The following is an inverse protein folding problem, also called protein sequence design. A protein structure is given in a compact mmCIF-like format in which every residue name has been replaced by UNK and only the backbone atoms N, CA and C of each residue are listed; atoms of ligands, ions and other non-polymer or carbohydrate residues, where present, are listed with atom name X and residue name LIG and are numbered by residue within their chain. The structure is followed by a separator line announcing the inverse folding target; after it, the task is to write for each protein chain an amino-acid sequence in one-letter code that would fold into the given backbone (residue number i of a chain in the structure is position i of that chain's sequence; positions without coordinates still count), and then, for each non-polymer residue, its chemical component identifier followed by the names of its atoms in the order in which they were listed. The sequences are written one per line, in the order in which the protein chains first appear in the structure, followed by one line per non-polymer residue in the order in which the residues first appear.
data_IF_061603804530
#
_entry.id   IF_061603804530
#
_cell.length_a   1.000
_cell.length_b   1.000
_cell.length_c   1.000
_cell.angle_alpha   90.00
_cell.angle_beta   90.00
_cell.angle_gamma   90.00
#
_symmetry.space_group_name_H-M   'P 1'
#
loop_
_entity.id
_entity.type
_entity.pdbx_description
1 polymer ?
#
# COMPACT_ATOMS: atom_id res chain seq x y z
N UNK A 1 -7.56 20.88 -1.62
CA UNK A 1 -9.02 20.39 -2.40
C UNK A 1 -8.59 20.54 -3.89
N UNK A 2 -8.15 21.97 -4.13
CA UNK A 2 -7.71 22.35 -5.46
C UNK A 2 -6.54 21.54 -6.02
N UNK A 3 -5.59 21.24 -5.91
CA UNK A 3 -4.81 20.48 -5.84
C UNK A 3 -4.82 18.92 -5.97
N UNK A 4 -5.52 18.28 -5.33
CA UNK A 4 -6.37 16.87 -5.46
C UNK A 4 -7.35 16.93 -7.00
N UNK A 5 -7.95 17.76 -6.79
CA UNK A 5 -8.61 18.08 -7.88
C UNK A 5 -7.76 17.97 -9.28
N UNK A 6 -6.61 19.18 -9.57
CA UNK A 6 -5.84 18.58 -10.49
C UNK A 6 -5.30 17.25 -10.67
N UNK A 7 -4.81 16.79 -9.39
CA UNK A 7 -4.12 15.85 -9.19
C UNK A 7 -5.40 14.52 -9.95
N UNK A 8 -6.77 14.59 -9.90
CA UNK A 8 -7.18 13.54 -10.37
C UNK A 8 -7.80 14.00 -11.77
N UNK A 9 -7.41 15.09 -12.68
CA UNK A 9 -7.61 15.84 -13.43
C UNK A 9 -6.44 14.93 -14.38
N UNK A 10 -5.15 15.02 -13.70
CA UNK A 10 -4.18 15.05 -14.58
C UNK A 10 -3.67 13.21 -14.47
N UNK A 11 -4.41 12.53 -13.31
CA UNK A 11 -4.46 10.89 -13.15
C UNK A 11 -5.48 10.11 -14.27
N UNK A 12 -6.81 11.08 -14.82
CA UNK A 12 -7.50 10.36 -15.55
C UNK A 12 -6.84 10.69 -17.11
N UNK A 13 -6.23 11.97 -17.27
CA UNK A 13 -5.58 12.14 -18.56
C UNK A 13 -4.12 10.96 -18.86
N UNK A 14 -3.56 10.48 -17.85
CA UNK A 14 -2.50 9.93 -17.64
C UNK A 14 -3.01 8.18 -18.08
N UNK A 15 -4.30 8.19 -17.28
CA UNK A 15 -5.05 6.85 -17.53
C UNK A 15 -4.95 5.82 -16.50
N UNK A 16 -5.11 6.72 -15.04
CA UNK A 16 -4.63 6.26 -13.87
C UNK A 16 -6.76 6.12 -13.44
N UNK A 17 -6.47 5.01 -13.27
CA UNK A 17 -8.35 4.61 -12.85
C UNK A 17 -8.58 4.45 -11.10
N UNK A 18 -7.83 4.25 -10.71
CA UNK A 18 -7.69 4.36 -9.09
C UNK A 18 -7.36 4.86 -7.83
N UNK A 19 -7.82 5.01 -7.38
CA UNK A 19 -7.50 6.18 -5.95
C UNK A 19 -7.29 4.93 -5.12
N UNK A 20 -6.42 4.66 -3.62
CA UNK A 20 -6.35 4.03 -2.62
C UNK A 20 -6.33 5.14 -1.95
N UNK A 21 -6.87 5.56 -0.92
CA UNK A 21 -6.53 6.58 0.22
C UNK A 21 -6.58 5.63 1.56
N UNK A 22 -5.31 6.19 1.93
CA UNK A 22 -4.81 5.40 3.01
C UNK A 22 -3.96 6.42 3.75
N UNK A 23 -3.51 6.44 4.69
CA UNK A 23 -2.58 7.02 5.93
C UNK A 23 -2.72 6.45 6.84
N UNK A 24 -2.70 7.38 8.29
CA UNK A 24 -2.60 6.86 9.86
C UNK A 24 -3.91 5.88 9.71
N UNK A 25 -5.04 6.78 9.49
CA UNK A 25 -5.97 6.29 9.69
C UNK A 25 -6.86 7.51 8.79
N UNK A 26 -7.62 6.88 7.83
CA UNK A 26 -8.14 8.08 7.00
C UNK A 26 -9.38 8.29 7.61
N UNK A 27 -10.30 7.39 8.15
CA UNK A 27 -11.78 7.74 8.66
C UNK A 27 -11.63 9.01 9.37
N UNK A 28 -10.08 9.60 10.10
CA UNK A 28 -10.03 10.57 11.36
C UNK A 28 -10.52 12.32 10.28
N UNK A 29 -9.76 11.86 9.30
CA UNK A 29 -10.10 13.06 8.37
C UNK A 29 -11.38 13.57 7.85
N UNK A 30 -11.44 14.98 8.56
CA UNK A 30 -12.76 15.64 8.49
C UNK A 30 -13.37 15.93 6.98
N UNK A 31 -12.08 15.63 6.05
CA UNK A 31 -12.16 16.31 4.74
C UNK A 31 -12.31 15.06 3.45
N UNK A 32 -12.30 13.99 4.63
CA UNK A 32 -12.34 12.86 3.91
C UNK A 32 -13.17 12.58 2.70
N UNK A 33 -14.53 13.11 3.18
CA UNK A 33 -15.76 13.14 2.17
C UNK A 33 -16.00 13.81 0.88
N UNK A 34 -14.78 15.42 0.72
CA UNK A 34 -14.94 16.51 0.12
C UNK A 34 -13.37 15.42 -0.81
N UNK A 35 -12.70 15.38 -0.20
CA UNK A 35 -11.41 14.29 -0.66
C UNK A 35 -12.00 13.02 -2.24
N UNK A 36 -12.88 12.27 -1.67
CA UNK A 36 -13.65 11.17 -2.28
C UNK A 36 -14.69 11.86 -3.50
N UNK A 37 -15.58 13.29 -3.14
CA UNK A 37 -16.10 14.17 -4.15
C UNK A 37 -14.95 14.66 -5.41
N UNK A 38 -13.88 14.88 -4.73
CA UNK A 38 -13.03 15.85 -5.28
C UNK A 38 -11.68 14.64 -6.33
N UNK A 39 -11.93 13.58 -6.16
CA UNK A 39 -11.26 12.33 -6.71
C UNK A 39 -12.42 11.88 -7.88
N UNK A 40 -13.31 12.33 -8.14
CA UNK A 40 -14.27 11.74 -8.88
C UNK A 40 -14.90 10.72 -8.79
N UNK A 41 -15.54 9.81 -8.05
CA UNK A 41 -15.73 8.03 -7.78
C UNK A 41 -17.11 7.59 -9.53
N UNK A 42 -16.93 8.73 -10.44
CA UNK A 42 -17.28 7.89 -11.58
C UNK A 42 -16.59 8.01 -12.63
N UNK A 43 -15.17 8.27 -12.40
CA UNK A 43 -13.99 8.15 -13.18
C UNK A 43 -13.31 6.71 -12.47
N UNK A 44 -12.99 7.07 -11.47
CA UNK A 44 -12.20 5.99 -10.75
C UNK A 44 -12.77 5.59 -9.65
N UNK A 45 -11.68 4.21 -9.78
CA UNK A 45 -12.55 2.89 -8.60
C UNK A 45 -11.74 3.58 -6.69
N UNK A 46 -12.44 4.16 -6.13
CA UNK A 46 -11.98 4.84 -5.12
C UNK A 46 -12.04 3.89 -3.66
N UNK A 47 -10.98 3.48 -3.13
CA UNK A 47 -10.50 2.47 -2.16
C UNK A 47 -10.18 2.75 -0.95
N UNK A 48 -10.57 2.56 0.33
CA UNK A 48 -10.55 3.33 1.40
C UNK A 48 -9.11 2.00 2.29
N UNK A 49 -8.64 2.06 2.28
CA UNK A 49 -7.31 1.57 3.62
C UNK A 49 -7.89 1.96 5.15
N UNK A 50 -8.04 0.57 6.23
CA UNK A 50 -8.31 1.09 7.00
C UNK A 50 -7.93 -0.16 8.21
N UNK A 51 -8.38 0.37 9.32
CA UNK A 51 -7.30 -0.19 10.40
C UNK A 51 -8.79 -1.29 10.86
N UNK A 52 -10.13 -0.65 10.68
CA UNK A 52 -11.51 -0.95 11.08
C UNK A 52 -11.81 -0.06 12.32
N UNK A 53 -11.24 0.02 13.04
CA UNK A 53 -11.65 0.90 14.21
C UNK A 53 -12.79 1.67 14.15
N UNK A 54 -13.07 2.75 13.32
CA UNK A 54 -14.02 3.23 13.05
C UNK A 54 -15.05 3.18 11.77
N UNK A 55 -14.77 2.22 10.92
CA UNK A 55 -15.29 1.39 9.90
C UNK A 55 -16.71 1.02 10.79
N UNK A 56 -17.90 1.37 11.01
CA UNK A 56 -18.79 1.04 11.33
C UNK A 56 -20.22 1.02 10.56
N UNK A 57 -21.05 0.63 10.91
CA UNK A 57 -22.20 0.23 9.80
C UNK A 57 -22.49 1.64 9.34
N UNK A 58 -22.80 2.73 10.23
CA UNK A 58 -22.96 3.98 9.70
C UNK A 58 -21.61 4.67 8.50
N UNK A 59 -20.52 4.41 8.86
CA UNK A 59 -19.32 4.84 8.28
C UNK A 59 -19.12 4.07 6.96
N UNK A 60 -19.37 2.63 6.81
CA UNK A 60 -20.02 1.55 5.61
C UNK A 60 -20.54 1.87 4.64
N UNK A 61 -22.12 2.27 5.31
CA UNK A 61 -23.23 3.06 4.52
C UNK A 61 -22.67 4.54 3.84
N UNK A 62 -21.82 5.09 4.62
CA UNK A 62 -21.63 6.50 4.20
C UNK A 62 -20.70 6.63 3.54
N UNK A 63 -19.38 5.44 3.07
CA UNK A 63 -18.59 5.69 1.97
C UNK A 63 -19.19 4.58 0.79
N UNK A 64 -20.02 4.02 0.67
CA UNK A 64 -21.00 3.60 -0.23
C UNK A 64 -21.83 4.43 -1.16
N UNK A 65 -22.36 5.29 -0.32
CA UNK A 65 -23.45 6.46 -0.73
C UNK A 65 -22.71 7.74 -1.75
N UNK A 66 -21.16 7.98 -0.98
CA UNK A 66 -20.45 8.71 -1.61
C UNK A 66 -19.58 7.51 -2.92
N UNK A 67 -19.93 6.75 -3.35
CA UNK A 67 -19.30 6.06 -4.46
C UNK A 67 -17.87 5.18 -4.02
N UNK A 68 -17.46 4.97 -2.68
CA UNK A 68 -16.37 4.18 -2.45
C UNK A 68 -16.68 2.61 -3.07
N UNK A 69 -15.85 2.19 -3.65
CA UNK A 69 -15.53 1.07 -4.48
C UNK A 69 -15.48 -0.17 -3.61
N UNK A 70 -14.13 0.27 -2.93
CA UNK A 70 -13.82 -1.03 -2.33
C UNK A 70 -13.09 -0.52 -0.45
N UNK A 71 -13.25 -1.33 0.13
CA UNK A 71 -12.63 -1.21 1.46
C UNK A 71 -11.62 -1.93 1.75
N UNK A 72 -10.32 -2.11 2.18
CA UNK A 72 -9.49 -3.00 2.42
C UNK A 72 -9.21 -2.76 4.22
N UNK A 73 -9.24 -3.99 4.57
CA UNK A 73 -9.10 -3.72 6.19
C UNK A 73 -8.13 -5.23 7.00
N UNK A 74 -7.31 -4.35 7.46
CA UNK A 74 -6.04 -5.02 8.29
C UNK A 74 -6.23 -5.80 9.13
N UNK A 75 -6.34 -6.99 8.90
CA UNK A 75 -6.26 -8.25 9.93
C UNK A 75 -4.66 -8.66 9.95
N UNK A 76 -4.00 -8.87 10.83
CA UNK A 76 -2.25 -9.25 10.59
C UNK A 76 -2.66 -11.12 11.27
N UNK A 77 -3.79 -11.28 12.29
CA UNK A 77 -4.14 -12.25 12.92
C UNK A 77 -5.35 -12.92 13.35
N UNK A 78 -5.79 -14.38 13.21
CA UNK A 78 -7.12 -14.81 13.61
C UNK A 78 -6.92 -14.87 15.04
N UNK A 79 -6.09 -14.38 15.80
CA UNK A 79 -5.86 -14.62 17.08
C UNK A 79 -6.07 -13.18 17.55
N UNK A 80 -6.85 -13.14 18.64
CA UNK A 80 -7.36 -11.30 19.15
C UNK A 80 -6.00 -11.05 19.84
N UNK A 81 -5.35 -11.44 20.94
CA UNK A 81 -4.36 -10.93 21.22
C UNK A 81 -2.83 -10.70 20.34
N UNK A 82 -2.64 -11.53 19.48
CA UNK A 82 -1.55 -11.31 18.61
C UNK A 82 -1.71 -10.48 17.49
N UNK A 83 -3.03 -10.14 17.18
CA UNK A 83 -3.38 -8.91 16.27
C UNK A 83 -3.32 -7.22 17.25
N UNK A 84 -4.22 -7.55 18.20
CA UNK A 84 -3.99 -6.66 19.35
C UNK A 84 -2.36 -6.24 19.64
N UNK A 85 -1.56 -7.13 19.12
CA UNK A 85 -0.47 -6.59 20.13
C UNK A 85 0.65 -6.49 19.21
N UNK A 86 -0.11 -7.14 17.71
CA UNK A 86 1.15 -6.50 16.57
C UNK A 86 0.56 -5.02 16.36
N UNK A 87 -0.78 -4.94 16.52
CA UNK A 87 -1.53 -3.40 16.47
C UNK A 87 -1.04 -2.48 17.43
N UNK A 88 -0.95 -2.94 18.58
CA UNK A 88 -0.21 -2.32 20.06
C UNK A 88 -1.51 -1.63 19.86
N UNK A 89 -2.54 -2.22 20.12
CA UNK A 89 -3.82 -1.51 20.10
C UNK A 89 -5.14 -2.87 20.85
N UNK A 90 -5.57 -2.75 22.41
CA UNK A 90 -6.37 -4.01 22.78
C UNK A 90 -8.16 -3.78 21.89
N UNK A 91 -8.39 -4.67 21.34
CA UNK A 91 -9.43 -4.87 20.96
C UNK A 91 -9.40 -4.00 19.15
N UNK A 92 -8.53 -4.52 18.76
CA UNK A 92 -8.61 -4.15 16.96
C UNK A 92 -8.69 -5.04 16.44
N UNK A 93 -8.78 -6.04 16.57
CA UNK A 93 -9.16 -7.68 16.56
C UNK A 93 -10.55 -7.40 16.04
N UNK A 94 -11.64 -6.99 17.24
CA UNK A 94 -12.94 -7.17 17.28
C UNK A 94 -13.42 -6.04 16.53
N UNK A 95 -12.75 -4.88 16.37
CA UNK A 95 -12.85 -3.84 15.18
C UNK A 95 -12.58 -4.42 13.57
N UNK A 96 -11.67 -4.84 13.39
CA UNK A 96 -11.57 -5.36 12.35
C UNK A 96 -12.68 -6.01 11.58
N UNK A 97 -12.78 -7.35 12.54
CA UNK A 97 -14.11 -8.26 12.03
C UNK A 97 -15.08 -7.60 12.06
N UNK A 98 -15.71 -6.44 12.85
CA UNK A 98 -16.88 -5.47 13.02
C UNK A 98 -17.01 -4.77 11.21
N UNK A 99 -15.69 -4.57 11.07
CA UNK A 99 -15.61 -3.34 10.14
C UNK A 99 -16.28 -4.65 8.69
N UNK A 100 -15.32 -5.43 8.76
CA UNK A 100 -15.86 -6.86 7.66
C UNK A 100 -17.43 -6.84 7.24
N UNK A 101 -18.07 -7.12 8.67
CA UNK A 101 -19.40 -6.99 8.87
C UNK A 101 -20.17 -5.94 7.86
N UNK A 102 -20.04 -4.71 8.40
CA UNK A 102 -19.94 -3.40 8.04
C UNK A 102 -19.70 -3.50 6.70
N UNK A 103 -18.77 -3.85 6.02
CA UNK A 103 -18.56 -3.59 4.57
C UNK A 103 -19.54 -4.64 4.10
N UNK A 104 -19.58 -5.41 4.07
CA UNK A 104 -20.48 -6.86 3.28
C UNK A 104 -22.09 -6.27 3.74
N UNK A 105 -22.42 -5.66 4.76
CA UNK A 105 -23.82 -5.23 4.86
C UNK A 105 -23.97 -3.58 3.97
N UNK A 106 -23.02 -3.35 3.88
CA UNK A 106 -23.31 -2.10 3.18
C UNK A 106 -23.04 -2.31 1.21
N UNK A 107 -23.08 -3.45 0.75
CA UNK A 107 -22.82 -3.96 -0.23
C UNK A 107 -21.37 -3.38 -1.14
N UNK A 108 -20.55 -3.02 -0.01
CA UNK A 108 -18.90 -2.67 -0.72
C UNK A 108 -17.87 -3.96 -1.20
N UNK A 109 -17.33 -3.99 -2.08
CA UNK A 109 -16.29 -4.58 -2.32
C UNK A 109 -15.15 -4.80 -0.71
N UNK A 110 -14.94 -5.91 -0.42
CA UNK A 110 -13.85 -6.31 0.21
C UNK A 110 -12.83 -6.46 0.16
N UNK A 111 -11.60 -6.57 0.74
CA UNK A 111 -9.99 -7.12 0.87
C UNK A 111 -9.76 -7.20 2.49
N UNK A 112 -9.14 -8.01 2.43
CA UNK A 112 -8.22 -8.28 3.86
C UNK A 112 -6.80 -8.31 3.26
N UNK A 113 -6.01 -7.09 4.51
CA UNK A 113 -5.13 -6.85 4.31
C UNK A 113 -4.23 -7.88 5.25
N UNK A 114 -3.05 -7.98 4.99
CA UNK A 114 -2.28 -8.54 5.97
C UNK A 114 -0.53 -8.42 5.67
N UNK A 115 -0.12 -8.18 7.09
CA UNK A 115 1.50 -7.66 6.95
C UNK A 115 2.14 -9.27 6.92
N UNK A 116 2.70 -9.64 5.99
CA UNK A 116 3.42 -11.32 5.84
C UNK A 116 4.86 -11.10 6.34
N UNK A 117 4.83 -11.69 7.58
CA UNK A 117 6.75 -11.28 8.27
C UNK A 117 7.06 -13.18 7.68
N UNK A 118 8.03 -13.31 7.77
CA UNK A 118 9.21 -14.60 7.84
C UNK A 118 8.20 -15.68 8.75
N UNK A 119 8.34 -16.58 7.40
CA UNK A 119 8.13 -18.28 8.25
C UNK A 119 6.60 -18.12 8.43
N UNK A 120 5.48 -17.28 8.66
CA UNK A 120 4.10 -16.99 9.08
C UNK A 120 3.31 -17.90 7.64
N UNK A 121 4.19 -17.96 6.73
CA UNK A 121 2.88 -18.12 5.66
C UNK A 121 2.89 -20.35 6.09
N UNK A 122 3.81 -20.78 6.96
CA UNK A 122 3.77 -22.41 6.77
C UNK A 122 2.76 -22.41 8.35
N UNK A 123 2.54 -21.79 9.32
CA UNK A 123 2.14 -21.68 10.41
C UNK A 123 0.51 -21.56 10.41
N UNK A 124 -0.21 -22.68 11.32
CA UNK A 124 -1.43 -23.00 10.88
C UNK A 124 -2.56 -21.83 10.93
N UNK A 125 -1.75 -21.01 12.05
CA UNK A 125 -2.58 -19.67 12.08
C UNK A 125 -2.52 -19.03 10.37
N UNK A 126 -1.79 -19.34 9.43
CA UNK A 126 -2.09 -18.48 8.55
C UNK A 126 -3.10 -19.68 7.62
N UNK A 127 -2.95 -20.87 7.55
CA UNK A 127 -4.01 -21.65 7.73
C UNK A 127 -5.63 -21.19 7.81
N UNK A 128 -5.96 -20.62 9.07
CA UNK A 128 -6.92 -20.63 9.83
C UNK A 128 -7.43 -19.29 8.83
N UNK A 129 -6.17 -17.87 8.46
CA UNK A 129 -6.42 -17.03 7.90
C UNK A 129 -6.65 -17.26 6.90
N UNK A 130 -6.92 -18.06 6.00
CA UNK A 130 -6.99 -18.30 4.20
C UNK A 130 -7.89 -19.13 4.40
N UNK A 131 -8.69 -19.64 5.21
CA UNK A 131 -10.04 -20.41 5.77
C UNK A 131 -11.02 -19.56 5.54
N UNK A 132 -11.05 -18.58 6.58
CA UNK A 132 -11.39 -17.04 7.07
C UNK A 132 -12.04 -16.59 5.97
N UNK A 133 -10.88 -16.70 5.07
CA UNK A 133 -11.23 -15.84 3.75
C UNK A 133 -11.81 -16.18 2.96
N UNK A 134 -11.70 -17.38 2.39
CA UNK A 134 -12.41 -18.20 1.91
C UNK A 134 -13.93 -18.78 2.48
N UNK A 135 -14.57 -18.89 3.29
CA UNK A 135 -15.32 -18.83 4.04
C UNK A 135 -16.47 -17.52 3.90
N UNK A 136 -15.74 -16.78 4.31
CA UNK A 136 -16.77 -15.25 3.92
C UNK A 136 -16.74 -14.73 2.54
N UNK A 137 -15.64 -15.74 1.39
CA UNK A 137 -15.15 -15.20 0.34
C UNK A 137 -14.89 -13.39 -0.38
N UNK A 138 -13.66 -13.47 1.28
CA UNK A 138 -13.00 -12.63 0.99
C UNK A 138 -11.46 -12.34 0.41
N UNK A 139 -11.00 -11.78 -0.75
CA UNK A 139 -9.68 -11.92 -1.30
C UNK A 139 -8.65 -11.41 0.10
N UNK A 140 -7.15 -12.11 0.06
CA UNK A 140 -6.21 -11.80 0.85
C UNK A 140 -5.30 -10.83 -0.06
N UNK A 141 -5.04 -10.00 0.53
CA UNK A 141 -3.70 -9.22 0.50
C UNK A 141 -2.47 -9.57 1.08
N UNK A 142 -1.56 -9.68 0.80
CA UNK A 142 -0.49 -9.85 1.37
C UNK A 142 0.64 -8.65 1.10
N UNK A 143 1.10 -7.72 2.08
CA UNK A 143 2.12 -7.01 2.32
C UNK A 143 3.36 -7.74 2.82
N UNK A 144 4.21 -8.38 1.95
CA UNK A 144 5.88 -8.61 2.52
C UNK A 144 6.28 -7.68 3.65
N UNK A 145 6.70 -7.88 4.71
CA UNK A 145 7.47 -7.07 5.65
C UNK A 145 8.69 -6.49 4.98
N UNK A 146 8.84 -5.11 5.33
CA UNK A 146 9.88 -4.52 5.02
C UNK A 146 10.88 -4.17 6.04
N UNK A 147 12.05 -3.61 5.65
CA UNK A 147 13.37 -3.47 6.80
C UNK A 147 13.12 -1.45 6.37
N UNK A 148 11.98 -0.94 6.37
CA UNK A 148 12.19 0.53 6.14
C UNK A 148 10.70 0.67 7.17
N UNK A 149 10.45 2.13 7.34
CA UNK A 149 9.96 3.07 7.95
C UNK A 149 9.72 2.25 9.45
N UNK A 150 8.25 1.75 9.87
CA UNK A 150 8.14 0.52 10.99
C UNK A 150 9.03 -0.79 10.88
N UNK A 151 9.31 -0.86 10.26
CA UNK A 151 10.01 -2.31 10.21
C UNK A 151 11.33 -2.11 10.09
N UNK A 152 12.24 -1.10 9.85
CA UNK A 152 13.52 -0.77 10.42
C UNK A 152 13.94 -1.22 11.64
N UNK A 153 14.78 -1.97 11.78
CA UNK A 153 15.44 -2.60 12.79
C UNK A 153 14.97 -4.11 12.94
N UNK A 154 14.28 -4.83 12.48
CA UNK A 154 13.68 -5.74 12.28
C UNK A 154 13.66 -6.60 11.12
N UNK A 155 14.96 -6.88 10.62
CA UNK A 155 15.50 -7.78 9.40
C UNK A 155 14.97 -9.41 9.55
N UNK A 156 14.66 -9.70 10.89
CA UNK A 156 14.34 -11.00 11.60
C UNK A 156 12.73 -11.20 10.61
N UNK A 157 12.00 -9.99 10.43
CA UNK A 157 10.53 -10.38 9.87
C UNK A 157 10.74 -10.38 8.23
N UNK A 158 12.13 -9.91 7.59
CA UNK A 158 11.94 -9.92 6.55
C UNK A 158 11.79 -11.55 5.45
N UNK A 159 10.62 -11.73 4.94
CA UNK A 159 10.51 -13.05 3.99
C UNK A 159 11.87 -13.11 2.93
N UNK A 160 11.87 -14.74 3.51
CA UNK A 160 13.32 -15.08 2.64
C UNK A 160 12.55 -15.39 1.17
N UNK A 161 13.23 -15.88 0.05
CA UNK A 161 12.58 -16.54 -1.46
C UNK A 161 11.75 -18.10 -0.27
N UNK A 162 12.47 -18.77 0.72
CA UNK A 162 11.17 -20.07 0.66
C UNK A 162 9.76 -19.35 1.13
N UNK A 163 9.76 -18.09 1.96
CA UNK A 163 8.20 -17.47 2.30
C UNK A 163 7.74 -17.46 0.68
N UNK A 164 8.26 -16.49 0.00
CA UNK A 164 7.79 -16.25 -1.60
C UNK A 164 7.60 -17.24 -2.35
N UNK A 165 8.57 -18.46 -2.36
CA UNK A 165 8.28 -19.21 -3.24
C UNK A 165 7.05 -20.27 -2.92
N UNK A 166 6.30 -20.22 -1.54
CA UNK A 166 5.37 -21.04 -0.82
C UNK A 166 4.24 -19.81 -1.30
N UNK A 167 4.66 -18.53 -1.25
CA UNK A 167 3.60 -17.56 -1.02
C UNK A 167 3.02 -18.11 -2.87
N UNK A 168 3.55 -17.48 -3.78
CA UNK A 168 3.29 -18.11 -5.25
C UNK A 168 2.59 -19.41 -5.19
N UNK A 169 3.27 -20.51 -4.56
CA UNK A 169 2.03 -21.62 -4.89
C UNK A 169 0.68 -21.74 -3.96
N UNK A 170 0.36 -20.82 -3.13
CA UNK A 170 -0.78 -20.73 -2.51
C UNK A 170 -1.44 -19.75 -2.95
N UNK A 171 -0.85 -18.28 -4.36
CA UNK A 171 -1.80 -17.60 -5.25
C UNK A 171 -2.21 -18.06 -5.94
N UNK A 172 -1.88 -19.82 -6.81
CA UNK A 172 -2.20 -20.13 -8.19
C UNK A 172 -3.76 -20.99 -7.51
N UNK A 173 -3.61 -21.21 -5.70
CA UNK A 173 -4.48 -22.05 -5.28
C UNK A 173 -5.60 -21.77 -4.63
N UNK A 174 -6.16 -20.27 -4.32
CA UNK A 174 -6.15 -19.13 -3.34
C UNK A 174 -6.51 -17.93 -3.54
N UNK A 175 -7.60 -17.60 -3.19
CA UNK A 175 -7.45 -15.62 -3.84
C UNK A 175 -6.75 -15.04 -2.72
N UNK A 176 -5.46 -14.99 -2.88
CA UNK A 176 -4.37 -14.54 -2.14
C UNK A 176 -3.53 -13.80 -3.67
N UNK A 177 -3.24 -12.37 -3.20
CA UNK A 177 -2.05 -11.76 -3.60
C UNK A 177 -1.52 -10.62 -3.41
N UNK A 178 -0.21 -10.09 -3.62
CA UNK A 178 0.38 -9.67 -3.60
C UNK A 178 0.31 -8.17 -4.28
N UNK A 179 1.57 -7.39 -4.11
CA UNK A 179 1.74 -5.98 -5.49
C UNK A 179 2.70 -6.55 -6.53
N UNK A 180 3.25 -8.11 -6.14
CA UNK A 180 3.59 -8.35 -7.24
C UNK A 180 3.05 -9.27 -8.11
N UNK A 181 1.99 -10.00 -7.66
CA UNK A 181 0.61 -10.41 -8.34
C UNK A 181 0.47 -10.40 -9.72
N UNK A 182 0.29 -10.91 -11.08
CA UNK A 182 0.10 -10.40 -12.17
C UNK A 182 -1.28 -10.14 -12.26
N UNK A 183 -1.38 -8.81 -12.28
CA UNK A 183 -2.83 -8.29 -12.35
C UNK A 183 -3.05 -6.97 -13.62
N UNK A 184 -4.32 -6.89 -14.52
CA UNK A 184 -4.08 -5.76 -15.33
C UNK A 184 -3.86 -5.39 -16.13
N UNK A 185 -3.17 -6.65 -17.19
CA UNK A 185 -1.85 -7.04 -17.72
C UNK A 185 -0.41 -6.72 -17.17
N UNK A 186 0.23 -6.78 -16.03
CA UNK A 186 0.99 -6.65 -15.07
C UNK A 186 1.42 -7.96 -15.08
N UNK A 187 3.02 -8.09 -15.29
CA UNK A 187 3.72 -9.38 -15.80
C UNK A 187 3.88 -10.47 -14.26
N UNK A 188 3.44 -9.61 -12.94
CA UNK A 188 3.63 -10.55 -11.85
C UNK A 188 5.18 -9.71 -11.36
N UNK A 189 5.89 -8.57 -11.40
CA UNK A 189 6.87 -8.34 -11.17
C UNK A 189 6.91 -7.08 -10.36
N UNK A 190 7.76 -6.41 -9.52
CA UNK A 190 7.66 -5.13 -8.90
C UNK A 190 6.98 -3.87 -9.87
N UNK A 191 6.15 -3.58 -9.28
CA UNK A 191 5.37 -2.48 -10.00
C UNK A 191 5.35 -0.92 -9.53
N UNK A 192 6.41 -0.50 -8.90
CA UNK A 192 6.84 0.61 -8.33
C UNK A 192 6.69 1.45 -9.78
N UNK A 193 7.00 2.87 -9.77
CA UNK A 193 5.45 3.75 -10.27
C UNK A 193 5.12 3.42 -11.78
N UNK A 194 5.10 2.13 -12.45
CA UNK A 194 4.23 1.56 -13.15
C UNK A 194 3.01 1.37 -12.85
N UNK A 195 2.43 0.58 -11.41
CA UNK A 195 1.28 0.24 -11.24
C UNK A 195 0.84 0.74 -9.91
N UNK A 196 1.91 1.08 -9.20
CA UNK A 196 1.94 2.12 -8.04
C UNK A 196 2.66 3.17 -7.77
N UNK A 197 1.66 4.55 -7.38
CA UNK A 197 2.40 6.01 -6.95
C UNK A 197 2.00 6.06 -5.52
N UNK A 198 2.52 6.78 -4.81
CA UNK A 198 2.11 7.26 -3.24
C UNK A 198 2.35 8.94 -3.77
N UNK A 199 1.11 10.21 -3.32
CA UNK A 199 1.20 11.13 -2.80
C UNK A 199 0.79 11.31 -1.61
N UNK A 200 1.66 12.13 -0.93
CA UNK A 200 1.80 12.60 0.40
C UNK A 200 1.03 13.69 0.68
N UNK A 201 0.28 14.42 1.79
CA UNK A 201 -0.09 15.64 1.95
C UNK A 201 0.40 16.93 1.45
N UNK A 202 1.88 16.37 0.83
CA UNK A 202 2.51 18.25 0.93
C UNK A 202 2.49 17.99 -0.48
N UNK A 203 1.97 17.09 -1.69
CA UNK A 203 1.85 16.54 -3.13
C UNK A 203 2.73 15.88 -3.84
N UNK A 204 4.42 15.77 -2.49
CA UNK A 204 5.03 14.90 -3.00
C UNK A 204 4.89 13.22 -3.94
N UNK A 205 5.52 13.00 -4.83
CA UNK A 205 4.77 11.89 -5.75
C UNK A 205 6.43 10.59 -4.97
N UNK A 206 6.05 9.65 -4.03
CA UNK A 206 7.04 8.61 -4.66
C UNK A 206 6.88 7.32 -5.33
N UNK A 207 7.49 6.51 -5.34
CA UNK A 207 7.23 5.57 -6.60
C UNK A 207 6.49 4.35 -6.18
N UNK A 208 6.42 4.59 -4.56
CA UNK A 208 5.48 3.24 -3.80
C UNK A 208 5.28 3.65 -2.37
N UNK A 209 4.88 3.14 -1.79
CA UNK A 209 3.97 3.31 0.02
C UNK A 209 5.08 3.08 0.64
N UNK A 210 6.16 2.73 0.20
CA UNK A 210 7.85 2.18 1.39
C UNK A 210 8.70 2.61 0.76
N UNK A 211 8.74 3.67 -0.14
CA UNK A 211 10.20 4.53 -0.19
C UNK A 211 9.42 6.08 0.22
N UNK A 212 10.46 6.24 1.15
CA UNK A 212 10.68 7.77 1.24
C UNK A 212 11.50 8.79 0.41
N UNK A 213 11.23 8.74 -0.79
CA UNK A 213 11.92 9.46 -1.74
C UNK A 213 11.29 10.23 -2.83
N UNK A 214 11.01 11.35 -3.30
CA UNK A 214 10.44 12.17 -4.12
C UNK A 214 10.76 11.88 -5.35
N UNK A 215 9.54 11.40 -6.52
CA UNK A 215 9.99 11.52 -8.11
C UNK A 215 9.93 13.03 -8.32
N UNK A 216 8.78 13.79 -7.42
CA UNK A 216 8.82 15.13 -7.79
C UNK A 216 7.22 15.58 -7.12
N UNK A 217 7.10 16.66 -7.45
CA UNK A 217 5.96 17.50 -6.83
C UNK A 217 4.46 17.85 -7.37
N UNK A 218 3.57 17.35 -7.38
CA UNK A 218 2.33 17.64 -8.03
C UNK A 218 1.21 19.17 -8.16
N UNK A 219 2.25 19.74 -6.90
CA UNK A 219 1.56 21.08 -7.20
C UNK A 219 2.43 21.86 -8.14
N UNK A 220 3.51 21.32 -8.04
CA UNK A 220 4.80 22.32 -9.35
C UNK A 220 5.03 22.08 -10.22
N UNK A 221 4.62 20.73 -10.95
CA UNK A 221 4.76 20.40 -12.38
C UNK A 221 3.63 19.20 -12.49
N UNK A 222 3.62 19.01 -13.94
CA UNK A 222 2.34 18.21 -14.35
C UNK A 222 3.11 16.56 -13.71
N UNK A 223 2.20 15.66 -13.38
CA UNK A 223 1.87 14.39 -13.14
C UNK A 223 2.74 13.53 -14.19
N UNK A 224 2.32 13.73 -15.88
CA UNK A 224 3.10 12.94 -16.42
C UNK A 224 4.43 12.94 -16.72
N UNK A 225 5.19 14.57 -16.07
CA UNK A 225 6.64 14.29 -16.24
C UNK A 225 7.16 13.95 -14.83
N UNK A 226 6.65 13.88 -13.65
CA UNK A 226 6.88 13.14 -12.50
C UNK A 226 7.06 11.20 -12.78
N UNK A 227 5.94 10.95 -13.49
CA UNK A 227 6.30 9.52 -13.78
C UNK A 227 6.88 9.35 -15.10
N UNK A 228 7.15 9.83 -15.79
CA UNK A 228 8.17 9.58 -16.66
C UNK A 228 9.42 9.76 -16.12
N UNK A 229 9.67 10.54 -15.12
CA UNK A 229 11.15 10.69 -14.73
C UNK A 229 10.96 9.86 -13.89
N UNK A 230 10.25 8.79 -13.07
CA UNK A 230 10.41 7.56 -12.64
C UNK A 230 10.60 6.34 -13.41
N UNK A 231 10.18 6.71 -14.66
CA UNK A 231 10.27 5.38 -15.79
C UNK A 231 11.38 5.42 -16.72
N UNK A 232 12.09 6.41 -16.63
CA UNK A 232 13.37 6.57 -16.88
C UNK A 232 14.64 6.09 -16.03
N UNK A 233 14.41 5.80 -14.66
CA UNK A 233 15.45 5.73 -14.01
C UNK A 233 15.17 4.12 -13.89
N UNK A 234 16.62 3.95 -13.48
CA UNK A 234 17.16 2.51 -14.03
C UNK A 234 16.62 1.18 -12.94
N UNK A 235 16.39 1.73 -11.73
CA UNK A 235 15.93 1.11 -10.96
C UNK A 235 14.60 0.96 -11.02
N UNK A 236 13.82 2.25 -11.10
CA UNK A 236 12.17 2.11 -10.89
C UNK A 236 11.79 1.47 -12.53
N UNK A 237 11.99 1.84 -13.58
CA UNK A 237 11.64 1.73 -14.76
C UNK A 237 11.50 0.07 -15.41
N UNK A 238 12.36 -0.38 -15.13
CA UNK A 238 12.32 -1.62 -15.51
C UNK A 238 11.87 -2.50 -14.70
N UNK A 239 10.89 -3.68 -15.13
CA UNK A 239 10.06 -4.73 -14.07
C UNK A 239 11.35 -5.75 -14.15
N UNK A 240 11.41 -5.80 -12.39
CA UNK A 240 12.19 -6.78 -11.70
C UNK A 240 11.41 -7.86 -11.02
N UNK A 241 11.76 -8.67 -10.83
CA UNK A 241 11.21 -10.56 -10.48
C UNK A 241 11.59 -10.04 -8.86
N UNK A 242 11.92 -9.11 -8.44
CA UNK A 242 11.96 -8.67 -7.14
C UNK A 242 11.65 -7.42 -6.92
N UNK A 243 10.92 -7.62 -5.46
CA UNK A 243 10.24 -5.88 -4.49
C UNK A 243 11.92 -5.53 -4.33
N UNK A 244 11.85 -4.10 -5.39
CA UNK A 244 13.42 -3.65 -5.00
C UNK A 244 13.87 -2.76 -3.55
N UNK A 245 12.58 -2.44 -2.66
CA UNK A 245 12.65 -1.84 -1.25
C UNK A 245 12.29 -2.75 -0.21
N UNK A 246 12.07 -4.30 -0.88
CA UNK A 246 12.38 -5.13 0.41
C UNK A 246 12.85 -6.66 0.15
N UNK A 247 13.46 -6.81 -0.71
CA UNK A 247 14.45 -8.24 -1.43
C UNK A 247 15.76 -7.25 -1.94
N UNK A 248 16.05 -6.05 -2.54
CA UNK A 248 17.51 -6.39 -2.39
C UNK A 248 18.23 -5.17 -1.76
N UNK A 249 18.98 -5.76 -0.94
CA UNK A 249 19.89 -5.07 0.01
C UNK A 249 20.58 -4.05 -0.25
N UNK A 250 21.53 -3.79 -1.71
CA UNK A 250 22.18 -2.67 -1.96
C UNK A 250 21.37 -1.61 -2.25
N UNK A 251 20.14 -1.88 -2.67
CA UNK A 251 19.09 -1.04 -2.71
C UNK A 251 18.12 -0.29 -1.54
N UNK A 252 17.87 -1.31 -0.84
CA UNK A 252 17.40 -1.14 0.99
C UNK A 252 18.64 -0.20 1.77
N UNK A 253 19.78 -0.42 1.63
CA UNK A 253 21.01 0.29 2.09
C UNK A 253 20.67 1.80 1.69
N UNK A 254 20.96 2.04 0.30
CA UNK A 254 21.04 3.24 0.07
C UNK A 254 19.50 4.29 0.27
N UNK A 255 18.70 3.54 -0.17
CA UNK A 255 17.47 4.23 0.57
C UNK A 255 17.11 4.77 1.67
N UNK A 256 18.17 3.84 2.78
CA UNK A 256 17.68 3.75 4.30
C UNK A 256 18.93 5.21 4.54
N UNK A 257 19.97 4.52 3.93
CA UNK A 257 21.44 6.16 4.33
C UNK A 257 20.87 7.15 3.92
N UNK A 258 19.79 7.25 2.30
CA UNK A 258 19.66 8.50 2.24
C UNK A 258 17.88 9.31 3.13
N UNK A 259 17.33 8.75 3.28
CA UNK A 259 16.32 9.11 4.41
C UNK A 259 17.15 9.25 5.43
N UNK A 260 17.94 8.55 6.26
CA UNK A 260 18.19 8.92 7.46
C UNK A 260 18.59 10.18 7.66
N UNK A 261 19.82 10.34 6.55
CA UNK A 261 20.73 11.88 5.98
C UNK A 261 19.43 12.74 6.29
N UNK A 262 18.35 12.85 5.43
CA UNK A 262 17.75 13.65 5.03
C UNK A 262 16.69 13.60 6.27
N UNK A 263 16.30 13.00 7.00
CA UNK A 263 15.36 13.00 8.05
C UNK A 263 15.89 13.77 9.54
N UNK A 264 17.55 14.16 9.14
CA UNK A 264 17.89 14.89 10.32
C UNK A 264 17.57 16.42 10.02
N UNK A 265 17.64 16.60 8.83
CA UNK A 265 17.26 18.11 8.64
C UNK A 265 16.03 18.53 8.20
N UNK A 266 15.24 17.59 8.06
CA UNK A 266 13.85 17.54 7.20
C UNK A 266 12.90 16.52 8.17
N UNK A 267 12.64 16.16 9.13
CA UNK A 267 11.47 15.31 9.67
C UNK A 267 10.35 15.32 8.52
N UNK A 268 10.04 13.90 8.42
CA UNK A 268 8.80 13.94 7.77
C UNK A 268 8.66 14.05 6.23
N UNK A 269 9.39 14.84 5.82
CA UNK A 269 9.35 14.86 3.92
C UNK A 269 9.93 13.91 3.58
N UNK A 270 9.88 13.47 2.15
CA UNK A 270 10.82 12.89 1.23
C UNK A 270 12.28 13.05 0.83
N UNK A 271 13.03 12.46 0.92
CA UNK A 271 14.10 12.70 -0.04
C UNK A 271 14.06 13.57 -1.38
N UNK A 272 14.11 14.31 -1.44
CA UNK A 272 13.53 15.21 -2.72
C UNK A 272 14.73 14.96 -4.07
N UNK A 273 14.35 13.85 -5.07
CA UNK A 273 14.32 13.25 -6.59
C UNK A 273 16.06 13.58 -6.85
N UNK A 274 16.60 14.84 -6.41
CA UNK A 274 17.83 14.99 -7.01
C UNK A 274 19.25 14.71 -5.63
N UNK A 275 18.23 14.43 -4.30
CA UNK A 275 19.13 14.03 -3.22
C UNK A 275 18.81 12.22 -3.71
N UNK A 276 18.13 11.96 -4.08
CA UNK A 276 17.40 10.10 -3.49
C UNK A 276 17.93 9.92 -5.25
N UNK A 277 17.38 9.67 -5.61
CA UNK A 277 16.56 9.23 -7.26
C UNK A 277 17.92 9.52 -8.04
N UNK A 278 17.76 10.86 -8.68
CA UNK A 278 19.05 11.09 -9.27
C UNK A 278 20.29 10.62 -9.21
N UNK A 279 20.45 9.77 -7.68
CA UNK A 279 22.18 9.60 -7.07
C UNK A 279 21.72 7.46 -7.64
N UNK A 280 21.10 6.90 -7.73
CA UNK A 280 20.37 5.63 -8.02
C UNK A 280 21.67 5.05 -9.23
N UNK A 281 22.11 5.95 -9.77
CA UNK A 281 23.61 5.41 -10.83
C UNK A 281 24.53 4.76 -10.00
N UNK A 282 24.55 4.88 -8.80
CA UNK A 282 25.69 5.04 -8.11
C UNK A 282 25.57 3.47 -7.30
N UNK A 283 24.24 3.14 -7.45
CA UNK A 283 23.73 1.92 -6.95
C UNK A 283 24.23 0.94 -7.59
N UNK A 284 25.26 -0.64 -7.51
CA UNK A 284 25.23 -1.93 -8.31
C UNK A 284 24.13 -2.41 -8.66
N UNK A 285 23.55 -3.14 -9.28
CA UNK A 285 22.86 -4.03 -9.75
C UNK A 285 22.29 -4.66 -9.69
#
# INVERSE_FOLDING_TARGET
LSDYKKLSEDADEYGIFRFVITGGEALLDRKLGDLIDTLDPYKHLIILDSNGWFFDDEKAKWFADKGGYKVQISLDSMNPADHDAFRRKPGAHAKALRAFKAAKKAGLQMLLSSCLIKDRVFTEEFEEMMAFCAEEEIPLYLTLAKPVGSGKGHDEWVCTKKDVDQLKFLEDKHQIFTHMTPSYGHPGKCITVKGINTVNHDGEIMPCPFMDMSLGNVTKEPLSLILDRGMKNKWLGPYRDECIIGENWEFIKFHNDKVNEWSEETPYLPVPYEKGFALTDKVPE
#
